data_IF_682621948524
#
_entry.id   IF_682621948524
#
_cell.length_a   1.000
_cell.length_b   1.000
_cell.length_c   1.000
_cell.angle_alpha   90.00
_cell.angle_beta   90.00
_cell.angle_gamma   90.00
#
_symmetry.space_group_name_H-M   'P 1'
#
loop_
_entity.id
_entity.type
_entity.pdbx_description
1 polymer ?
#
# COMPACT_ATOMS: atom_id res chain seq x y z
N UNK A 1 8.05 -4.89 29.60
CA UNK A 1 7.51 -5.77 29.02
C UNK A 1 6.54 -5.10 27.18
N UNK A 2 8.13 -4.69 26.32
CA UNK A 2 7.42 -3.70 25.18
C UNK A 2 6.15 -5.02 24.64
N UNK A 3 5.32 -3.95 24.53
CA UNK A 3 3.89 -4.53 23.94
C UNK A 3 3.88 -4.54 22.46
N UNK A 4 5.15 -3.86 21.37
CA UNK A 4 4.95 -3.80 20.55
C UNK A 4 6.71 -3.98 20.07
N UNK A 5 7.08 -4.36 19.00
CA UNK A 5 8.39 -4.45 18.64
C UNK A 5 8.60 -2.94 17.90
N UNK A 6 9.48 -2.13 18.26
CA UNK A 6 10.13 -0.72 17.45
C UNK A 6 10.94 -1.49 15.80
N UNK A 7 9.58 -1.42 15.18
CA UNK A 7 10.20 -1.52 13.32
C UNK A 7 10.35 0.41 13.20
N UNK A 8 11.67 0.42 12.46
CA UNK A 8 11.44 1.97 11.65
C UNK A 8 10.73 2.00 10.67
N UNK A 9 10.55 1.04 10.04
CA UNK A 9 9.60 0.87 8.29
C UNK A 9 8.37 0.60 8.67
N UNK A 10 8.15 -0.50 9.76
CA UNK A 10 6.86 -0.92 9.79
C UNK A 10 6.08 0.19 10.90
N UNK A 11 6.56 0.58 11.81
CA UNK A 11 5.95 1.39 12.90
C UNK A 11 5.01 2.06 12.74
N UNK A 12 4.24 2.72 12.01
CA UNK A 12 3.17 3.64 11.98
C UNK A 12 2.31 2.47 11.16
N UNK A 13 2.75 1.58 10.30
CA UNK A 13 1.60 0.62 10.08
C UNK A 13 1.23 -0.25 10.89
N UNK A 14 2.27 -0.53 11.27
CA UNK A 14 1.81 -1.92 12.85
C UNK A 14 1.34 -1.39 13.78
N UNK A 15 1.03 0.25 14.20
CA UNK A 15 0.38 0.65 15.12
C UNK A 15 -1.22 1.19 14.44
N UNK A 16 -1.00 1.03 13.70
CA UNK A 16 -2.59 1.35 12.92
C UNK A 16 -3.42 -0.12 12.38
N UNK A 17 -2.43 -1.11 12.02
CA UNK A 17 -3.33 -2.12 11.39
C UNK A 17 -3.44 -3.34 12.97
N UNK A 18 -2.83 -3.04 14.09
CA UNK A 18 -2.61 -3.50 15.02
C UNK A 18 -4.15 -3.05 15.76
N UNK A 19 -4.72 -1.77 15.65
CA UNK A 19 -6.14 -1.66 15.86
C UNK A 19 -7.17 -2.38 15.63
N UNK A 20 -6.85 -2.83 14.21
CA UNK A 20 -8.22 -3.14 14.20
C UNK A 20 -7.95 -5.01 13.61
N UNK A 21 -6.80 -5.64 13.95
CA UNK A 21 -6.59 -6.67 14.11
C UNK A 21 -6.11 -7.37 12.86
N UNK A 22 -5.35 -6.53 12.12
CA UNK A 22 -4.73 -6.77 10.44
C UNK A 22 -3.33 -7.32 10.55
N UNK A 23 -2.73 -6.64 11.27
CA UNK A 23 -1.12 -7.39 11.67
C UNK A 23 -1.26 -8.62 12.39
N UNK A 24 -0.33 -9.50 11.67
CA UNK A 24 0.61 -10.99 12.90
C UNK A 24 0.37 -11.11 14.02
N UNK A 25 -0.26 -11.54 14.88
CA UNK A 25 -0.31 -12.05 15.85
C UNK A 25 1.50 -12.39 16.53
N UNK A 26 1.82 -13.13 15.81
CA UNK A 26 3.21 -13.40 16.09
C UNK A 26 4.26 -12.72 16.09
N UNK A 27 4.15 -11.80 15.46
CA UNK A 27 5.28 -10.64 15.73
C UNK A 27 5.33 -9.37 16.42
N UNK A 28 4.04 -9.06 17.07
CA UNK A 28 3.39 -8.40 17.95
C UNK A 28 4.35 -8.89 19.53
N UNK A 29 3.78 -10.29 19.94
CA UNK A 29 4.04 -10.85 21.46
C UNK A 29 5.08 -12.14 21.19
N UNK A 30 6.08 -11.74 20.84
CA UNK A 30 6.87 -13.15 20.99
C UNK A 30 7.47 -13.33 21.82
N UNK A 31 7.20 -12.88 23.24
CA UNK A 31 7.33 -13.93 24.37
C UNK A 31 6.15 -14.39 25.21
N UNK A 32 5.04 -14.00 24.64
CA UNK A 32 3.66 -13.76 25.53
C UNK A 32 2.54 -14.78 24.36
N UNK A 33 2.72 -16.18 24.68
CA UNK A 33 1.49 -17.21 23.94
C UNK A 33 0.09 -16.28 23.99
N UNK A 34 -0.05 -16.18 25.40
CA UNK A 34 -1.59 -15.84 25.57
C UNK A 34 -1.89 -14.20 24.96
N UNK A 35 -0.98 -13.34 24.72
CA UNK A 35 -0.96 -12.31 24.21
C UNK A 35 -1.07 -12.87 22.80
N UNK A 36 -0.71 -13.30 22.35
CA UNK A 36 -0.57 -13.75 20.47
C UNK A 36 -2.10 -14.75 20.48
N UNK A 37 -2.80 -15.45 21.50
CA UNK A 37 -3.70 -16.11 21.26
C UNK A 37 -4.98 -15.12 21.14
N UNK A 38 -5.41 -14.07 22.81
CA UNK A 38 -6.05 -13.06 22.47
C UNK A 38 -6.19 -12.26 21.43
N UNK A 39 -4.91 -11.87 20.63
CA UNK A 39 -5.02 -10.82 19.56
C UNK A 39 -5.68 -11.95 18.58
N UNK A 40 -4.95 -13.23 18.34
CA UNK A 40 -5.33 -13.94 16.99
C UNK A 40 -7.21 -14.58 17.33
N UNK A 41 -7.37 -14.47 18.55
CA UNK A 41 -9.20 -14.55 18.47
C UNK A 41 -9.98 -13.05 17.85
N UNK A 42 -9.12 -12.18 18.79
CA UNK A 42 -9.60 -10.36 18.17
C UNK A 42 -9.38 -10.22 16.48
N UNK A 43 -8.19 -10.79 16.15
CA UNK A 43 -7.90 -10.58 14.60
C UNK A 43 -9.33 -11.31 13.74
N UNK A 44 -9.58 -12.40 13.74
CA UNK A 44 -10.78 -13.37 13.70
C UNK A 44 -12.01 -12.64 13.42
N UNK A 45 -12.27 -12.37 14.57
CA UNK A 45 -13.01 -11.56 15.22
C UNK A 45 -13.73 -10.06 13.56
N UNK A 46 -13.14 -9.53 14.19
CA UNK A 46 -12.87 -8.33 13.15
C UNK A 46 -12.57 -8.84 11.70
N UNK A 47 -11.84 -9.55 11.33
CA UNK A 47 -11.83 -10.26 9.63
C UNK A 47 -13.33 -10.64 9.59
N UNK A 48 -13.82 -11.23 10.64
CA UNK A 48 -15.17 -11.87 10.17
C UNK A 48 -16.35 -11.02 10.20
N UNK A 49 -16.43 -9.98 11.33
CA UNK A 49 -17.13 -8.61 10.76
C UNK A 49 -17.13 -7.97 9.40
N UNK A 50 -15.64 -7.98 8.74
CA UNK A 50 -15.47 -7.27 7.98
C UNK A 50 -16.06 -8.14 6.84
N UNK A 51 -16.21 -9.14 6.50
CA UNK A 51 -16.54 -10.09 5.54
C UNK A 51 -18.65 -10.28 5.70
N UNK A 52 -18.60 -9.96 6.75
CA UNK A 52 -20.27 -10.18 6.91
C UNK A 52 -20.54 -8.75 6.32
N UNK A 53 -19.74 -7.52 6.47
CA UNK A 53 -20.31 -6.43 5.70
C UNK A 53 -20.17 -6.69 4.24
N UNK A 54 -18.88 -6.79 3.86
CA UNK A 54 -19.06 -7.12 2.12
C UNK A 54 -19.99 -8.06 1.80
N UNK A 55 -20.46 -9.00 2.74
CA UNK A 55 -21.67 -9.81 2.17
C UNK A 55 -23.04 -8.48 1.80
N UNK A 56 -23.69 -7.77 2.94
CA UNK A 56 -24.53 -6.84 2.89
C UNK A 56 -24.08 -6.23 1.76
N UNK A 57 -23.05 -5.52 1.54
CA UNK A 57 -22.90 -5.12 0.08
C UNK A 57 -23.54 -5.64 -0.90
N UNK A 58 -23.12 -7.05 -1.48
CA UNK A 58 -23.49 -8.05 -2.38
C UNK A 58 -24.54 -7.89 -2.32
N UNK A 59 -25.92 -8.23 -1.15
CA UNK A 59 -27.11 -8.05 -0.79
C UNK A 59 -27.93 -7.43 -1.57
N UNK A 60 -27.39 -5.91 -1.13
CA UNK A 60 -27.67 -5.30 -2.37
C UNK A 60 -27.17 -4.76 -3.53
N UNK A 61 -26.13 -5.18 -3.96
CA UNK A 61 -26.20 -5.22 -5.45
C UNK A 61 -26.98 -6.36 -6.14
N UNK A 62 -27.16 -7.18 -5.60
CA UNK A 62 -28.39 -8.51 -6.19
C UNK A 62 -29.75 -8.05 -6.17
N UNK A 63 -29.80 -7.52 -5.16
CA UNK A 63 -31.31 -6.44 -5.16
C UNK A 63 -31.41 -6.00 -6.14
N UNK A 64 -30.25 -4.88 -6.11
CA UNK A 64 -30.58 -3.49 -6.76
C UNK A 64 -30.64 -4.38 -8.85
N UNK A 65 -29.88 -5.53 -8.48
CA UNK A 65 -30.13 -5.80 -9.96
C UNK A 65 -31.23 -6.36 -10.16
N UNK A 66 -31.93 -6.59 -9.45
CA UNK A 66 -33.43 -7.74 -9.56
C UNK A 66 -34.38 -6.94 -9.38
N UNK A 67 -34.45 -5.73 -9.03
CA UNK A 67 -35.31 -4.21 -9.19
C UNK A 67 -35.94 -4.41 -10.23
N UNK A 68 -37.30 -4.30 -10.88
CA UNK A 68 -37.36 -3.82 -12.03
C UNK A 68 -37.13 -2.41 -13.13
N UNK A 69 -36.89 -1.41 -12.07
CA UNK A 69 -36.25 -0.40 -12.61
C UNK A 69 -34.64 -0.62 -12.03
N UNK A 70 -33.95 -0.36 -13.02
CA UNK A 70 -32.19 -0.30 -12.41
C UNK A 70 -32.09 1.36 -12.36
N UNK A 71 -31.58 1.57 -10.88
CA UNK A 71 -31.09 2.89 -10.68
C UNK A 71 -29.68 2.56 -10.80
N UNK A 72 -29.00 3.58 -12.10
CA UNK A 72 -27.90 3.20 -12.13
C UNK A 72 -26.79 4.11 -11.56
N UNK A 73 -27.50 4.95 -10.74
CA UNK A 73 -26.53 5.87 -9.50
C UNK A 73 -26.01 5.14 -8.33
N UNK A 74 -27.16 3.91 -8.14
CA UNK A 74 -27.26 3.30 -6.77
C UNK A 74 -26.22 2.43 -6.86
N UNK A 75 -26.72 1.42 -8.70
CA UNK A 75 -25.73 0.01 -8.86
C UNK A 75 -24.45 0.93 -9.53
N UNK A 76 -23.91 2.41 -9.87
CA UNK A 76 -22.37 3.07 -9.94
C UNK A 76 -21.94 2.84 -8.33
N UNK A 77 -22.23 3.36 -7.12
CA UNK A 77 -22.01 3.22 -5.76
C UNK A 77 -21.67 2.15 -5.74
N UNK A 78 -22.79 1.24 -5.51
CA UNK A 78 -22.45 -0.18 -4.96
C UNK A 78 -21.15 -1.03 -5.98
N UNK A 79 -20.59 -0.79 -7.08
CA UNK A 79 -20.20 -1.26 -7.99
C UNK A 79 -18.63 -1.10 -7.63
N UNK A 80 -18.71 0.40 -6.96
CA UNK A 80 -17.33 0.78 -6.97
C UNK A 80 -16.94 0.40 -5.31
N UNK A 81 -17.75 0.15 -4.32
CA UNK A 81 -17.49 -0.60 -3.11
C UNK A 81 -16.83 -1.97 -2.87
N UNK A 82 -18.21 -2.60 -3.48
CA UNK A 82 -17.96 -3.89 -3.36
C UNK A 82 -16.41 -4.69 -4.29
N UNK A 83 -16.17 -4.24 -5.10
CA UNK A 83 -14.71 -4.66 -5.42
C UNK A 83 -13.46 -4.12 -4.85
N UNK A 84 -14.05 -3.04 -4.39
CA UNK A 84 -12.75 -2.67 -3.39
C UNK A 84 -12.65 -2.81 -2.26
N UNK A 85 -13.48 -3.58 -1.69
CA UNK A 85 -13.81 -4.19 -0.16
C UNK A 85 -13.52 -5.44 -0.39
N UNK A 86 -13.55 -6.43 -1.50
CA UNK A 86 -13.08 -7.67 -2.02
C UNK A 86 -12.02 -7.71 -2.40
N UNK A 87 -10.93 -7.19 -2.99
CA UNK A 87 -9.66 -6.41 -3.24
C UNK A 87 -8.95 -6.56 -1.39
N UNK A 88 -10.01 -6.08 -0.56
CA UNK A 88 -8.99 -5.85 0.88
C UNK A 88 -8.84 -7.46 1.56
N UNK A 89 -10.28 -7.83 1.41
CA UNK A 89 -10.24 -9.75 2.32
C UNK A 89 -8.93 -10.23 1.31
N UNK A 90 -9.05 -9.90 -0.26
CA UNK A 90 -8.40 -10.71 -0.92
C UNK A 90 -6.63 -10.50 -0.26
N UNK A 91 -6.32 -9.21 0.12
CA UNK A 91 -5.08 -8.82 0.65
C UNK A 91 -4.71 -8.93 1.87
N UNK A 92 -6.26 -9.22 2.22
CA UNK A 92 -5.66 -9.51 4.02
C UNK A 92 -5.25 -10.74 4.12
N UNK A 93 -6.22 -11.84 3.06
CA UNK A 93 -5.75 -13.32 3.45
C UNK A 93 -4.16 -13.28 2.52
N UNK A 94 -4.06 -12.63 1.96
CA UNK A 94 -2.29 -12.55 0.99
C UNK A 94 -1.14 -11.83 2.78
N UNK A 95 -1.64 -11.04 3.21
CA UNK A 95 -1.06 -10.86 4.15
C UNK A 95 -0.76 -11.40 6.03
N UNK A 96 -1.45 -12.87 5.54
CA UNK A 96 -1.84 -13.77 6.25
C UNK A 96 -1.53 -14.99 5.99
N UNK A 97 -0.81 -15.17 5.02
CA UNK A 97 -0.23 -16.00 4.08
C UNK A 97 1.55 -16.14 5.16
N UNK A 98 1.79 -17.68 4.63
CA UNK A 98 3.05 -17.96 5.61
C UNK A 98 3.90 -16.94 4.30
N UNK A 99 4.07 -17.06 3.62
CA UNK A 99 5.05 -16.33 2.39
C UNK A 99 5.18 -14.91 2.73
N UNK A 100 4.09 -13.96 2.96
CA UNK A 100 4.24 -12.43 3.26
C UNK A 100 4.58 -12.57 4.59
N UNK A 101 4.39 -13.45 5.65
CA UNK A 101 5.33 -13.20 6.99
C UNK A 101 6.55 -13.44 6.35
N UNK A 102 6.93 -14.48 5.74
CA UNK A 102 8.51 -14.44 5.83
C UNK A 102 8.94 -12.65 5.47
N UNK A 103 8.71 -12.06 4.33
CA UNK A 103 8.87 -10.68 3.89
C UNK A 103 8.97 -10.14 5.43
N UNK A 104 7.47 -10.05 5.86
CA UNK A 104 8.10 -9.27 7.52
C UNK A 104 8.94 -9.42 8.15
N UNK A 105 8.96 -10.55 8.64
CA UNK A 105 9.97 -11.44 9.20
C UNK A 105 11.43 -10.73 8.91
N UNK A 106 11.53 -10.96 7.53
CA UNK A 106 13.03 -10.68 7.13
C UNK A 106 12.73 -9.04 6.73
N UNK A 107 12.41 -8.16 7.24
CA UNK A 107 12.58 -6.57 7.44
C UNK A 107 12.96 -6.38 8.91
N UNK A 108 11.82 -7.30 9.45
CA UNK A 108 12.41 -7.30 11.03
C UNK A 108 13.89 -7.41 12.00
N UNK A 109 14.48 -8.83 11.21
CA UNK A 109 15.24 -9.48 11.20
C UNK A 109 16.27 -8.18 10.62
N UNK A 110 16.43 -7.63 9.69
CA UNK A 110 17.09 -6.94 9.02
C UNK A 110 17.41 -5.66 9.52
N UNK A 111 16.57 -4.95 9.86
CA UNK A 111 16.40 -3.77 11.36
C UNK A 111 17.33 -4.00 12.73
N UNK A 112 17.07 -5.24 12.79
CA UNK A 112 17.94 -5.64 14.28
C UNK A 112 19.33 -5.68 13.68
N UNK A 113 19.47 -5.92 12.36
CA UNK A 113 20.87 -6.36 11.92
C UNK A 113 21.61 -5.00 11.92
N UNK A 114 20.74 -4.03 10.94
CA UNK A 114 21.24 -2.78 10.68
C UNK A 114 21.69 -2.00 11.70
N UNK A 115 20.79 -2.19 13.09
CA UNK A 115 20.72 -1.33 14.53
C UNK A 115 22.33 -2.07 15.60
N UNK A 116 22.83 -2.84 15.11
CA UNK A 116 23.86 -3.85 15.32
C UNK A 116 25.16 -3.36 14.33
N UNK A 117 24.97 -2.47 13.09
CA UNK A 117 26.42 -2.34 12.60
C UNK A 117 26.88 -0.92 12.85
N UNK A 118 28.00 -1.15 13.53
CA UNK A 118 28.88 -0.01 13.90
C UNK A 118 29.41 1.10 12.58
N UNK A 119 27.79 1.68 11.69
CA UNK A 119 28.60 2.76 11.01
C UNK A 119 26.92 3.68 10.74
N UNK A 120 27.89 4.91 11.26
CA UNK A 120 26.72 5.89 11.71
C UNK A 120 25.89 6.29 10.16
N UNK A 121 26.83 6.23 8.96
CA UNK A 121 26.22 6.83 7.72
C UNK A 121 24.96 5.75 7.12
N UNK A 122 25.15 4.38 7.43
CA UNK A 122 24.48 3.67 6.78
C UNK A 122 23.09 3.29 7.76
N UNK A 123 23.31 3.98 8.60
CA UNK A 123 22.43 4.17 10.36
C UNK A 123 21.32 4.92 9.72
N UNK A 124 22.31 6.41 9.18
CA UNK A 124 21.63 7.74 9.48
C UNK A 124 20.53 7.50 7.73
N UNK A 125 21.07 6.60 6.81
CA UNK A 125 20.46 6.76 5.34
C UNK A 125 19.18 5.83 5.46
N UNK A 126 19.47 4.62 6.33
CA UNK A 126 18.00 3.83 6.79
C UNK A 126 16.87 4.34 7.35
N UNK A 127 17.39 4.70 8.58
CA UNK A 127 16.53 6.05 9.62
C UNK A 127 15.92 7.01 8.51
N UNK A 128 16.92 7.80 7.79
CA UNK A 128 16.31 9.26 6.90
C UNK A 128 15.08 8.65 6.11
N UNK A 129 15.29 7.14 5.30
CA UNK A 129 14.24 6.84 4.38
C UNK A 129 13.25 6.27 5.12
N UNK A 130 12.91 5.85 6.18
CA UNK A 130 12.38 5.35 7.45
C UNK A 130 11.11 6.44 8.01
N UNK A 131 12.31 7.51 8.43
CA UNK A 131 11.84 8.71 8.46
C UNK A 131 10.63 9.21 7.41
N UNK A 132 10.84 9.36 6.07
CA UNK A 132 10.45 10.09 4.89
C UNK A 132 9.51 9.45 4.73
N UNK A 133 9.10 8.22 4.85
CA UNK A 133 8.23 7.21 4.51
C UNK A 133 6.54 7.20 5.73
N UNK A 134 7.14 7.24 7.07
CA UNK A 134 6.59 7.48 8.08
C UNK A 134 5.82 9.00 8.06
N UNK A 135 6.44 9.81 7.81
CA UNK A 135 5.54 11.36 7.14
C UNK A 135 5.02 11.05 6.33
N UNK A 136 5.80 10.43 5.25
CA UNK A 136 4.19 9.98 4.00
C UNK A 136 2.76 9.25 4.17
N UNK A 137 2.87 8.13 5.17
CA UNK A 137 2.01 7.52 5.70
C UNK A 137 1.22 8.31 6.37
N UNK A 138 1.50 9.21 7.69
CA UNK A 138 1.02 10.35 8.42
C UNK A 138 0.36 11.36 7.88
N UNK A 139 0.43 11.92 6.44
CA UNK A 139 -0.21 12.92 5.47
C UNK A 139 -1.40 11.44 5.23
N UNK A 140 -1.17 10.50 4.44
CA UNK A 140 -2.13 9.66 4.08
C UNK A 140 -3.24 9.84 5.18
N UNK A 141 -3.01 9.35 6.54
CA UNK A 141 -3.53 9.52 7.40
C UNK A 141 -4.47 10.54 7.54
N UNK A 142 -3.60 11.25 7.82
CA UNK A 142 -4.59 12.81 7.88
C UNK A 142 -5.97 12.77 7.02
N UNK A 143 -4.99 12.40 5.51
CA UNK A 143 -5.86 13.14 4.06
C UNK A 143 -7.40 11.93 4.62
N UNK A 144 -7.16 10.50 4.51
CA UNK A 144 -8.40 9.67 5.23
C UNK A 144 -9.53 10.07 6.25
N UNK A 145 -8.63 10.87 7.23
CA UNK A 145 -9.61 11.05 8.62
C UNK A 145 -10.69 12.44 7.93
N UNK A 146 -9.69 13.26 7.23
CA UNK A 146 -10.47 14.39 6.65
C UNK A 146 -11.39 14.07 5.55
N UNK A 147 -11.40 12.94 4.77
CA UNK A 147 -12.12 12.20 3.33
C UNK A 147 -13.33 11.75 4.32
N UNK A 148 -13.25 10.68 5.18
CA UNK A 148 -13.98 9.99 5.93
C UNK A 148 -15.02 10.90 6.84
N UNK A 149 -14.21 12.33 7.26
CA UNK A 149 -15.58 12.67 8.07
C UNK A 149 -16.42 13.90 7.01
N UNK A 150 -15.83 13.93 5.99
CA UNK A 150 -16.51 14.81 4.80
C UNK A 150 -17.92 13.73 4.14
N UNK A 151 -17.84 12.47 4.35
CA UNK A 151 -18.72 11.33 3.88
C UNK A 151 -19.29 11.16 4.36
N UNK A 152 -19.35 10.96 5.85
CA UNK A 152 -20.12 10.41 7.49
C UNK A 152 -21.16 11.71 7.30
N UNK A 153 -20.68 12.97 7.42
CA UNK A 153 -21.74 14.49 7.30
C UNK A 153 -22.34 14.73 6.28
N UNK A 154 -22.01 14.34 5.18
CA UNK A 154 -22.94 14.68 3.78
C UNK A 154 -24.23 14.23 4.07
N UNK A 155 -24.64 13.25 4.06
CA UNK A 155 -26.14 12.96 4.90
C UNK A 155 -27.08 13.14 5.70
N UNK A 156 -26.25 14.01 6.69
CA UNK A 156 -26.86 15.05 7.59
C UNK A 156 -27.54 16.56 6.65
N UNK A 157 -26.64 16.67 5.71
CA UNK A 157 -26.91 18.37 5.42
C UNK A 157 -28.14 17.84 3.91
N UNK A 158 -27.67 17.08 3.12
CA UNK A 158 -28.69 16.52 2.04
C UNK A 158 -30.08 16.76 2.45
N UNK A 159 -30.93 17.01 1.52
CA UNK A 159 -32.07 16.89 1.98
C UNK A 159 -32.52 15.87 1.10
N UNK A 160 -33.83 15.21 1.83
CA UNK A 160 -34.78 14.34 1.37
C UNK A 160 -34.74 14.11 0.01
N UNK A 161 -34.95 13.05 -0.75
CA UNK A 161 -34.80 12.53 -1.81
C UNK A 161 -36.60 12.44 -2.34
N UNK A 162 -37.21 13.30 -3.31
CA UNK A 162 -38.79 12.29 -3.58
C UNK A 162 -38.53 10.90 -4.55
N UNK A 163 -38.84 10.07 -3.72
CA UNK A 163 -38.57 8.66 -4.95
C UNK A 163 -39.86 7.65 -5.35
N UNK A 164 -40.41 7.76 -6.47
CA UNK A 164 -41.62 7.72 -7.12
C UNK A 164 -42.08 5.92 -6.79
N UNK A 165 -42.11 5.47 -5.49
CA UNK A 165 -42.71 3.80 -5.25
C UNK A 165 -43.82 3.74 -5.43
N UNK A 166 -44.54 2.66 -6.30
CA UNK A 166 -45.35 1.88 -6.37
C UNK A 166 -46.49 3.00 -6.41
N UNK A 167 -46.70 3.95 -7.21
CA UNK A 167 -47.47 4.80 -7.25
C UNK A 167 -47.03 6.00 -6.06
N UNK A 168 -46.52 5.84 -4.95
CA UNK A 168 -46.63 6.70 -3.50
C UNK A 168 -45.27 7.60 -3.88
N UNK A 169 -45.21 8.71 -3.72
CA UNK A 169 -43.95 9.43 -3.51
C UNK A 169 -43.63 9.32 -2.13
N UNK A 170 -42.72 8.63 -1.82
CA UNK A 170 -41.99 8.28 -0.50
C UNK A 170 -40.61 9.31 -0.58
N UNK A 171 -40.26 10.22 0.40
CA UNK A 171 -39.42 10.60 0.89
C UNK A 171 -38.09 10.30 1.86
N UNK A 172 -37.02 9.88 0.73
CA UNK A 172 -36.00 8.75 1.22
C UNK A 172 -34.79 9.69 1.56
N UNK A 173 -34.35 9.17 2.93
CA UNK A 173 -32.94 10.06 3.22
C UNK A 173 -31.97 9.30 2.52
N UNK A 174 -30.77 9.36 1.93
CA UNK A 174 -29.66 8.63 1.56
C UNK A 174 -29.01 8.39 2.51
N UNK A 175 -27.98 6.91 2.39
CA UNK A 175 -26.76 6.57 3.30
C UNK A 175 -26.03 6.62 2.66
N UNK A 176 -25.14 7.07 3.21
CA UNK A 176 -24.22 7.01 2.97
C UNK A 176 -23.10 6.10 1.70
N UNK A 177 -23.47 4.85 2.19
CA UNK A 177 -23.21 3.56 0.99
C UNK A 177 -24.40 2.88 0.84
N UNK A 178 -24.58 2.34 0.14
CA UNK A 178 -25.23 1.18 -0.82
C UNK A 178 -25.16 0.22 0.22
N UNK A 179 -26.02 0.11 1.21
CA UNK A 179 -25.76 -1.58 1.55
C UNK A 179 -27.11 -2.11 2.45
N UNK A 180 -27.54 -3.39 2.38
CA UNK A 180 -28.35 -3.77 2.73
C UNK A 180 -28.47 -4.02 4.18
N UNK A 181 -30.03 -3.69 4.85
CA UNK A 181 -30.26 -3.93 6.46
C UNK A 181 -31.12 -4.85 6.32
N UNK A 182 -31.19 -5.91 7.58
CA UNK A 182 -32.28 -6.96 7.77
C UNK A 182 -33.59 -6.35 8.68
N UNK A 183 -33.36 -4.72 8.59
CA UNK A 183 -34.53 -4.14 8.99
C UNK A 183 -35.05 -2.95 8.02
N UNK A 184 -36.38 -2.33 8.48
CA UNK A 184 -36.61 -1.36 7.46
C UNK A 184 -36.05 -0.17 8.31
N UNK A 185 -34.60 0.47 7.11
CA UNK A 185 -33.98 1.88 6.96
C UNK A 185 -35.37 3.29 7.36
N UNK A 186 -35.87 2.75 6.37
CA UNK A 186 -37.10 3.86 6.63
C UNK A 186 -37.22 4.35 7.89
N UNK A 187 -38.10 2.92 8.55
CA UNK A 187 -38.70 3.58 9.77
C UNK A 187 -37.82 3.51 11.27
N UNK A 188 -36.63 3.05 11.07
CA UNK A 188 -35.26 2.89 11.64
C UNK A 188 -34.14 4.16 11.27
N UNK A 189 -33.93 5.10 10.51
CA UNK A 189 -32.95 5.68 10.14
C UNK A 189 -32.11 6.25 10.88
N UNK A 190 -32.47 6.39 12.19
CA UNK A 190 -31.04 6.87 13.23
C UNK A 190 -30.44 5.78 13.78
N UNK A 191 -31.08 4.56 13.55
CA UNK A 191 -30.32 3.16 13.58
C UNK A 191 -29.47 2.86 12.61
N UNK A 192 -29.66 3.03 11.31
CA UNK A 192 -29.37 2.72 10.40
C UNK A 192 -28.09 3.60 9.92
N UNK A 193 -27.90 4.66 10.24
CA UNK A 193 -27.37 5.73 10.21
C UNK A 193 -26.42 5.78 11.08
N UNK A 194 -26.36 5.60 12.26
CA UNK A 194 -25.67 4.84 13.36
C UNK A 194 -24.30 3.63 12.91
N UNK A 195 -25.55 2.78 12.54
CA UNK A 195 -24.42 1.73 12.04
C UNK A 195 -23.95 1.39 10.75
N UNK A 196 -23.95 2.75 9.66
CA UNK A 196 -23.40 2.62 8.49
C UNK A 196 -22.09 3.47 9.26
N UNK A 197 -22.38 4.93 9.72
CA UNK A 197 -21.31 5.29 10.20
C UNK A 197 -20.15 4.42 10.99
N UNK A 198 -20.33 3.22 11.97
CA UNK A 198 -19.42 2.70 12.52
C UNK A 198 -18.78 1.67 11.00
N UNK A 199 -19.78 1.27 10.31
CA UNK A 199 -19.44 0.46 9.06
C UNK A 199 -18.64 1.06 8.05
N UNK A 200 -18.67 2.20 8.12
CA UNK A 200 -17.91 3.22 7.18
C UNK A 200 -16.63 3.50 7.70
N UNK A 201 -16.60 3.71 8.95
CA UNK A 201 -15.08 4.29 9.42
C UNK A 201 -14.50 2.63 10.07
N UNK A 202 -15.24 1.79 10.33
CA UNK A 202 -14.22 0.04 10.18
C UNK A 202 -13.40 -0.18 9.09
N UNK A 203 -14.88 -0.10 7.97
CA UNK A 203 -14.09 -0.91 6.49
C UNK A 203 -12.97 0.22 5.76
N UNK A 204 -13.32 1.43 6.33
CA UNK A 204 -12.16 2.78 5.34
C UNK A 204 -10.65 2.00 6.61
N UNK A 205 -10.54 2.18 7.18
CA UNK A 205 -9.82 1.88 8.32
C UNK A 205 -9.23 0.29 7.77
N UNK A 206 -9.81 -0.43 8.10
CA UNK A 206 -9.60 -1.83 7.44
C UNK A 206 -8.85 -2.14 5.66
N UNK A 207 -9.06 -1.21 5.41
CA UNK A 207 -8.73 -1.01 3.75
C UNK A 207 -7.42 -0.27 3.81
N UNK A 208 -7.28 1.06 4.49
CA UNK A 208 -5.82 1.72 4.92
C UNK A 208 -4.81 1.56 5.79
N UNK A 209 -5.16 0.66 6.42
CA UNK A 209 -4.30 0.17 7.27
C UNK A 209 -3.77 -1.24 7.12
N UNK A 210 -4.23 -1.95 5.74
CA UNK A 210 -3.68 -2.99 5.12
C UNK A 210 -2.82 -2.60 4.15
N UNK A 211 -3.03 -1.43 3.42
CA UNK A 211 -2.63 -0.47 2.62
C UNK A 211 -1.25 0.15 3.15
N UNK A 212 -1.13 -0.15 4.30
CA UNK A 212 0.33 1.16 5.11
C UNK A 212 1.30 -0.44 5.21
N UNK A 213 1.00 -1.63 5.47
CA UNK A 213 1.91 -2.78 5.46
C UNK A 213 2.38 -2.84 4.17
N UNK A 214 1.47 -2.92 3.22
CA UNK A 214 1.88 -3.00 1.64
C UNK A 214 2.79 -1.97 1.14
N UNK A 215 2.48 -0.89 1.45
CA UNK A 215 3.49 0.26 1.22
C UNK A 215 4.75 -0.11 1.68
N UNK A 216 4.72 -0.23 3.08
CA UNK A 216 5.87 -0.48 3.66
C UNK A 216 6.96 -1.82 3.23
N UNK A 217 6.14 -2.53 2.88
CA UNK A 217 7.03 -3.70 2.52
C UNK A 217 7.56 -3.25 0.63
N UNK A 218 6.38 -2.64 0.15
CA UNK A 218 7.11 -1.53 -1.26
C UNK A 218 8.35 -0.72 -1.09
N UNK A 219 8.24 0.22 0.10
CA UNK A 219 9.45 0.72 0.38
C UNK A 219 10.63 0.26 0.70
N UNK A 220 10.70 -0.69 2.17
CA UNK A 220 11.90 -0.89 2.15
C UNK A 220 12.71 -1.56 1.39
N UNK A 221 12.94 -1.92 -0.11
CA UNK A 221 13.81 -2.22 -0.77
C UNK A 221 14.52 -1.23 -1.33
N UNK A 222 13.84 -0.14 -1.30
CA UNK A 222 14.50 1.38 -1.44
C UNK A 222 15.32 1.76 -0.60
N UNK A 223 15.10 1.60 0.74
CA UNK A 223 16.22 1.83 1.99
C UNK A 223 17.57 0.90 2.11
N UNK A 224 17.39 -0.38 1.23
CA UNK A 224 18.34 -1.49 1.43
C UNK A 224 19.05 -1.45 0.01
N UNK A 225 18.37 -0.18 -1.57
CA UNK A 225 19.37 -0.19 -2.58
C UNK A 225 20.11 0.89 -2.34
N UNK A 226 19.26 2.24 -1.40
CA UNK A 226 20.30 3.11 -1.09
C UNK A 226 21.77 2.84 -0.33
N UNK A 227 21.41 2.58 0.42
CA UNK A 227 22.87 1.87 1.17
C UNK A 227 23.17 0.85 0.40
N UNK A 228 23.05 0.23 -0.14
CA UNK A 228 23.84 -0.52 -0.56
C UNK A 228 25.15 0.50 -2.06
N UNK A 229 24.04 1.46 -2.52
CA UNK A 229 24.79 2.18 -3.52
C UNK A 229 25.67 3.15 -2.76
N UNK A 230 25.70 3.88 -1.59
CA UNK A 230 26.26 4.42 -0.69
C UNK A 230 27.98 3.67 -0.33
N UNK A 231 27.41 1.85 0.12
CA UNK A 231 28.56 1.29 0.40
C UNK A 231 29.72 1.27 -0.93
N UNK A 232 28.40 0.99 -2.05
CA UNK A 232 29.33 0.91 -3.16
C UNK A 232 30.33 1.93 -3.93
N UNK A 233 29.73 3.69 -4.12
CA UNK A 233 30.44 4.37 -4.09
C UNK A 233 31.72 4.77 -3.09
N UNK A 234 31.37 4.56 -1.95
CA UNK A 234 32.49 4.63 -1.07
C UNK A 234 33.33 3.47 -0.57
N UNK A 235 33.28 2.20 -1.82
CA UNK A 235 33.84 1.02 -1.44
C UNK A 235 35.42 1.32 -0.56
N UNK A 236 36.14 2.19 -0.59
CA UNK A 236 37.63 1.88 -0.92
C UNK A 236 37.52 2.02 1.02
N UNK A 237 36.58 2.53 1.68
CA UNK A 237 36.39 3.05 3.44
C UNK A 237 35.47 2.31 4.02
N UNK A 238 35.31 1.05 3.46
CA UNK A 238 34.12 0.05 3.82
C UNK A 238 35.39 -1.04 3.67
N UNK A 239 36.36 -0.85 2.92
CA UNK A 239 37.36 -2.31 2.87
C UNK A 239 38.36 -1.97 3.98
N UNK A 240 38.67 -0.56 3.84
CA UNK A 240 39.19 -0.15 5.28
C UNK A 240 38.63 -0.67 6.35
N UNK A 241 37.72 -0.34 7.20
CA UNK A 241 37.12 -0.48 7.83
C UNK A 241 37.12 -2.22 8.54
N UNK A 242 36.50 -3.21 7.44
CA UNK A 242 36.84 -4.03 7.35
C UNK A 242 37.71 -4.83 7.56
N UNK A 243 38.78 -4.44 6.88
CA UNK A 243 40.27 -4.89 6.90
C UNK A 243 41.01 -4.83 8.78
N UNK A 244 40.61 -3.52 9.26
CA UNK A 244 40.79 -3.60 10.34
C UNK A 244 39.73 -4.07 11.37
N UNK A 245 38.38 -4.19 11.51
CA UNK A 245 37.87 -4.59 12.25
C UNK A 245 37.79 -6.47 12.48
N UNK A 246 38.08 -7.33 10.94
CA UNK A 246 38.44 -8.11 11.60
C UNK A 246 40.40 -8.49 11.37
N UNK A 247 41.27 -8.00 11.48
CA UNK A 247 42.79 -7.98 11.28
C UNK A 247 43.09 -8.60 10.03
N UNK A 248 42.22 -8.23 9.04
CA UNK A 248 43.33 -8.89 7.75
C UNK A 248 44.19 -8.37 7.14
N UNK A 249 44.91 -9.16 7.22
CA UNK A 249 46.66 -8.39 6.51
C UNK A 249 46.71 -7.90 4.68
N UNK A 250 45.64 -9.04 4.07
CA UNK A 250 45.91 -8.84 2.96
C UNK A 250 44.84 -7.87 2.16
N UNK A 251 44.90 -6.30 1.34
CA UNK A 251 43.82 -5.99 1.02
C UNK A 251 43.52 -6.63 0.15
N UNK A 252 43.89 -7.44 -0.63
CA UNK A 252 43.27 -7.90 -1.35
C UNK A 252 41.84 -9.07 -1.35
N UNK A 253 42.02 -9.70 0.13
CA UNK A 253 41.24 -10.36 0.26
C UNK A 253 40.14 -9.55 1.34
N UNK A 254 40.28 -8.66 2.07
CA UNK A 254 39.08 -7.26 2.56
C UNK A 254 38.69 -7.17 1.14
N UNK A 255 38.89 -7.11 0.08
CA UNK A 255 37.82 -5.89 -1.03
C UNK A 255 37.54 -7.28 -1.20
N UNK A 256 37.71 -8.38 -1.80
CA UNK A 256 36.91 -9.49 -1.92
C UNK A 256 35.84 -9.79 -1.07
N UNK A 257 36.32 -9.87 0.19
CA UNK A 257 34.64 -9.73 1.31
C UNK A 257 33.67 -9.16 1.01
N UNK A 258 34.69 -7.78 1.58
CA UNK A 258 33.88 -6.58 1.10
C UNK A 258 32.74 -6.42 -0.14
N UNK A 259 33.40 -6.50 -1.12
CA UNK A 259 32.45 -6.69 -2.83
C UNK A 259 31.34 -8.34 -2.81
N UNK A 260 31.61 -9.32 -1.51
CA UNK A 260 31.10 -10.39 -1.97
C UNK A 260 29.71 -9.96 -0.75
N UNK A 261 29.81 -9.10 0.33
CA UNK A 261 29.08 -8.90 0.95
C UNK A 261 27.80 -7.89 -0.07
N UNK A 262 28.46 -7.30 -0.93
CA UNK A 262 27.35 -6.25 -1.25
C UNK A 262 26.81 -7.02 -2.63
N UNK A 263 27.36 -7.81 -3.22
CA UNK A 263 26.90 -8.86 -4.03
C UNK A 263 25.82 -9.94 -3.75
N UNK A 264 25.83 -10.30 -2.32
CA UNK A 264 24.94 -10.89 -1.41
C UNK A 264 23.58 -10.20 -0.88
N UNK A 265 24.27 -8.84 -0.25
CA UNK A 265 23.24 -7.74 -0.16
C UNK A 265 22.34 -7.46 -1.29
N UNK A 266 22.53 -7.06 -2.41
CA UNK A 266 21.75 -6.89 -3.85
C UNK A 266 20.99 -8.13 -4.26
N UNK A 267 21.84 -9.40 -3.98
CA UNK A 267 21.10 -10.67 -4.58
C UNK A 267 19.60 -10.98 -3.69
N UNK A 268 19.86 -10.77 -1.96
CA UNK A 268 18.81 -10.75 -1.19
C UNK A 268 17.72 -9.79 -1.13
N UNK A 269 18.22 -8.36 -2.06
CA UNK A 269 16.65 -7.33 -2.80
C UNK A 269 16.09 -7.93 -3.35
N UNK A 270 17.04 -8.38 -4.46
CA UNK A 270 16.41 -9.30 -5.94
C UNK A 270 15.24 -10.52 -5.38
N UNK A 271 15.64 -11.16 -4.50
CA UNK A 271 15.02 -12.06 -4.41
C UNK A 271 13.65 -11.69 -3.26
N UNK A 272 13.59 -10.71 -2.47
CA UNK A 272 13.10 -10.07 -2.04
C UNK A 272 11.67 -9.26 -2.90
N UNK A 273 12.03 -8.72 -4.12
CA UNK A 273 11.46 -8.17 -4.70
C UNK A 273 10.74 -9.16 -5.47
N UNK A 274 10.87 -9.99 -6.22
CA UNK A 274 10.78 -11.01 -6.77
C UNK A 274 9.68 -12.64 -5.66
N UNK A 275 10.04 -12.43 -4.34
CA UNK A 275 8.94 -13.09 -3.67
C UNK A 275 7.87 -11.77 -3.48
N UNK A 276 7.88 -10.81 -3.18
CA UNK A 276 6.49 -9.81 -2.98
C UNK A 276 6.03 -10.31 -4.65
N UNK A 277 6.69 -9.90 -5.90
CA UNK A 277 6.19 -9.63 -6.87
C UNK A 277 4.78 -11.21 -7.19
N UNK A 278 5.67 -12.76 -6.70
CA UNK A 278 4.99 -13.61 -6.72
C UNK A 278 3.61 -13.59 -5.70
N UNK A 279 3.66 -12.78 -4.65
CA UNK A 279 2.87 -13.10 -3.66
C UNK A 279 1.43 -12.24 -3.79
N UNK A 280 1.97 -10.74 -4.64
CA UNK A 280 1.11 -9.61 -4.61
C UNK A 280 0.79 -9.77 -5.93
N UNK A 281 1.72 -9.83 -6.81
CA UNK A 281 0.83 -9.32 -8.34
C UNK A 281 -0.25 -9.41 -8.75
N UNK A 282 -0.78 -10.39 -8.91
CA UNK A 282 -2.50 -10.40 -9.10
C UNK A 282 -2.87 -9.40 -8.19
N UNK A 283 -2.96 -9.16 -6.83
CA UNK A 283 -3.67 -8.81 -5.75
C UNK A 283 -3.39 -7.35 -6.35
N UNK A 284 -1.89 -6.28 -6.47
CA UNK A 284 -1.91 -5.17 -7.27
C UNK A 284 -2.65 -4.79 -8.42
N UNK A 285 -2.84 -5.79 -9.28
CA UNK A 285 -2.94 -5.94 -10.76
C UNK A 285 -4.54 -5.74 -10.40
N UNK A 286 -5.56 -6.56 -9.67
CA UNK A 286 -7.06 -6.47 -9.38
C UNK A 286 -7.28 -4.65 -8.65
N UNK A 287 -6.60 -4.62 -7.58
CA UNK A 287 -6.21 -3.19 -6.87
C UNK A 287 -6.12 -1.93 -8.01
N UNK A 288 -5.00 -2.28 -9.27
CA UNK A 288 -5.20 -1.11 -10.20
C UNK A 288 -6.69 -1.34 -11.08
N UNK A 289 -7.31 -2.64 -11.52
CA UNK A 289 -8.70 -2.58 -12.19
C UNK A 289 -9.25 -2.21 -11.39
N UNK A 290 -9.98 -1.80 -10.61
CA UNK A 290 -10.82 -1.23 -9.15
C UNK A 290 -10.51 0.04 -9.06
N UNK A 291 -9.35 0.60 -9.70
CA UNK A 291 -8.96 2.06 -9.03
C UNK A 291 -9.13 2.67 -10.10
N UNK A 292 -9.41 2.06 -11.20
CA UNK A 292 -9.82 2.82 -12.69
C UNK A 292 -11.21 2.48 -12.64
N UNK A 293 -12.03 1.73 -12.52
CA UNK A 293 -13.42 1.62 -12.60
C UNK A 293 -13.98 2.38 -11.24
N UNK A 294 -13.29 2.84 -10.40
CA UNK A 294 -13.70 3.57 -8.94
C UNK A 294 -13.73 5.75 -9.73
N UNK A 295 -12.28 5.75 -10.59
CA UNK A 295 -12.35 7.10 -11.24
C UNK A 295 -13.45 7.37 -12.19
N UNK A 296 -13.46 5.77 -13.48
CA UNK A 296 -14.84 5.97 -14.29
C UNK A 296 -15.56 6.44 -13.64
N UNK A 297 -16.52 6.05 -12.86
CA UNK A 297 -17.52 5.79 -11.84
C UNK A 297 -17.36 7.37 -11.12
N UNK A 298 -16.54 7.55 -10.49
CA UNK A 298 -17.17 8.79 -9.68
C UNK A 298 -16.93 10.20 -10.65
N UNK A 299 -16.26 9.96 -11.57
CA UNK A 299 -16.21 11.33 -12.60
C UNK A 299 -17.42 11.08 -13.49
N UNK A 300 -18.06 10.23 -14.05
CA UNK A 300 -18.81 9.98 -14.51
C UNK A 300 -20.32 10.92 -14.05
N UNK A 301 -20.50 10.44 -12.31
CA UNK A 301 -21.35 11.04 -11.38
C UNK A 301 -21.26 12.43 -11.32
N UNK A 302 -19.86 12.85 -11.21
CA UNK A 302 -19.83 14.25 -11.61
C UNK A 302 -19.93 15.01 -12.16
N UNK A 303 -20.07 14.39 -13.65
CA UNK A 303 -19.93 15.29 -15.00
C UNK A 303 -21.89 15.32 -15.51
N UNK A 304 -22.64 14.26 -15.12
CA UNK A 304 -23.64 14.20 -15.01
C UNK A 304 -24.99 15.32 -14.64
N UNK A 305 -24.55 15.49 -13.32
CA UNK A 305 -25.41 16.16 -12.37
C UNK A 305 -24.78 17.56 -12.15
N UNK A 306 -26.13 18.60 -11.37
CA UNK A 306 -25.34 20.15 -11.53
C UNK A 306 -25.06 19.91 -9.74
N UNK A 307 -23.57 19.71 -10.00
CA UNK A 307 -23.18 19.45 -8.31
C UNK A 307 -23.01 20.37 -7.51
N UNK A 308 -23.84 20.54 -6.34
CA UNK A 308 -23.22 21.67 -5.19
C UNK A 308 -22.12 21.53 -4.65
N UNK A 309 -21.75 22.75 -3.83
CA UNK A 309 -20.42 22.97 -3.10
C UNK A 309 -20.45 21.57 -2.28
N UNK A 310 -21.57 21.18 -1.47
CA UNK A 310 -21.61 20.24 -0.32
C UNK A 310 -21.54 19.10 -0.80
N UNK A 311 -22.00 18.65 -2.61
CA UNK A 311 -21.40 17.21 -2.96
C UNK A 311 -20.08 17.44 -3.49
N UNK A 312 -19.63 18.49 -4.48
CA UNK A 312 -17.78 18.92 -4.68
C UNK A 312 -17.06 18.19 -3.78
N UNK A 313 -17.16 18.61 -2.56
CA UNK A 313 -16.18 18.65 -1.39
C UNK A 313 -15.59 17.27 -1.31
N UNK A 314 -16.73 16.21 -0.81
CA UNK A 314 -16.21 14.75 -0.25
C UNK A 314 -15.65 14.14 -1.77
N UNK A 315 -16.11 14.56 -2.65
CA UNK A 315 -15.30 13.59 -4.21
C UNK A 315 -14.48 14.26 -4.52
N UNK A 316 -14.37 15.54 -4.49
CA UNK A 316 -12.74 16.06 -4.50
C UNK A 316 -11.68 15.78 -3.49
N UNK A 317 -12.11 15.31 -2.44
CA UNK A 317 -10.84 14.89 -0.78
C UNK A 317 -10.89 13.89 -1.44
N UNK A 318 -11.56 12.49 -1.85
CA UNK A 318 -11.96 11.09 -2.61
C UNK A 318 -10.89 11.03 -3.56
N UNK A 319 -10.67 11.78 -4.50
CA UNK A 319 -9.87 12.02 -5.88
C UNK A 319 -8.50 12.22 -5.37
N UNK A 320 -8.39 13.22 -4.79
CA UNK A 320 -7.31 13.88 -4.14
C UNK A 320 -6.65 12.62 -3.01
N UNK A 321 -7.18 11.24 -2.26
CA UNK A 321 -6.83 10.42 -1.29
C UNK A 321 -6.16 9.58 -2.91
N UNK A 322 -7.37 9.20 -3.67
CA UNK A 322 -6.64 8.03 -4.17
C UNK A 322 -5.50 8.63 -5.51
N UNK A 323 -5.61 9.58 -6.13
CA UNK A 323 -4.49 10.01 -6.46
C UNK A 323 -3.16 9.64 -5.50
N UNK A 324 -3.22 10.43 -4.47
CA UNK A 324 -1.84 10.41 -3.83
C UNK A 324 -1.71 8.89 -2.74
N UNK A 325 -2.62 8.08 -3.28
CA UNK A 325 -2.32 6.51 -2.81
C UNK A 325 -1.71 6.02 -4.27
N UNK A 326 -2.38 6.04 -5.28
CA UNK A 326 -1.50 5.66 -6.29
C UNK A 326 -0.33 6.22 -6.50
N UNK A 327 -0.10 7.56 -6.12
CA UNK A 327 1.67 7.96 -6.38
C UNK A 327 2.34 7.51 -5.29
N UNK A 328 2.21 7.37 -4.42
CA UNK A 328 2.66 6.24 -3.37
C UNK A 328 3.38 5.15 -4.15
N UNK A 329 2.42 4.59 -4.45
CA UNK A 329 3.01 2.89 -4.65
C UNK A 329 4.20 3.02 -6.39
N UNK A 330 3.33 3.84 -7.35
CA UNK A 330 4.10 4.19 -8.32
C UNK A 330 5.24 5.05 -8.51
N UNK A 331 5.66 5.67 -7.32
CA UNK A 331 6.63 6.62 -6.90
C UNK A 331 7.63 5.79 -6.40
N UNK A 332 7.15 4.74 -5.26
CA UNK A 332 8.80 4.25 -4.14
C UNK A 332 8.69 2.65 -5.35
N UNK A 333 7.59 2.13 -6.40
CA UNK A 333 7.95 1.19 -7.49
C UNK A 333 9.72 1.63 -8.28
N UNK A 334 9.25 3.03 -8.78
CA UNK A 334 10.12 3.48 -10.14
C UNK A 334 11.15 4.18 -8.91
N UNK A 335 11.16 4.81 -7.42
CA UNK A 335 12.67 4.88 -7.13
C UNK A 335 13.41 3.71 -6.93
N UNK A 336 12.88 2.33 -6.54
CA UNK A 336 13.66 0.98 -7.23
C UNK A 336 14.42 0.82 -8.57
N UNK A 337 13.50 1.59 -9.10
CA UNK A 337 14.03 0.84 -10.63
C UNK A 337 14.97 1.75 -10.94
N UNK A 338 15.23 3.36 -10.33
CA UNK A 338 16.17 4.37 -10.56
C UNK A 338 17.37 3.49 -9.87
N UNK A 339 17.03 3.74 -8.37
CA UNK A 339 18.72 3.27 -7.58
C UNK A 339 19.16 1.88 -7.92
N UNK A 340 18.68 0.90 -8.40
CA UNK A 340 18.75 -0.31 -8.98
C UNK A 340 19.65 0.16 -10.31
N UNK A 341 19.44 0.95 -11.42
CA UNK A 341 20.06 1.06 -12.62
C UNK A 341 21.22 1.86 -12.03
N UNK A 342 21.18 2.61 -10.99
CA UNK A 342 22.18 3.52 -10.44
C UNK A 342 23.63 2.65 -9.83
N UNK A 343 23.05 1.70 -9.37
CA UNK A 343 24.23 0.40 -8.85
C UNK A 343 25.20 0.65 -9.81
N UNK A 344 25.01 0.11 -11.15
CA UNK A 344 26.01 0.28 -12.06
C UNK A 344 27.00 1.66 -12.07
N UNK A 345 26.36 2.78 -11.78
CA UNK A 345 27.63 4.09 -11.50
C UNK A 345 28.19 4.03 -10.58
N UNK A 346 27.56 3.55 -9.16
CA UNK A 346 28.21 3.64 -7.96
C UNK A 346 29.42 2.75 -7.70
N UNK A 347 29.58 1.13 -8.70
CA UNK A 347 30.02 0.04 -8.81
C UNK A 347 31.61 1.15 -9.99
N UNK A 348 31.44 2.10 -10.59
CA UNK A 348 32.15 2.29 -11.77
C UNK A 348 32.99 3.46 -10.54
N UNK A 349 32.61 4.07 -9.53
CA UNK A 349 32.88 4.72 -8.93
C UNK A 349 34.20 4.27 -7.63
N UNK A 350 33.88 3.21 -7.71
CA UNK A 350 34.53 2.12 -6.39
C UNK A 350 36.12 1.73 -7.04
N UNK A 351 36.86 2.68 -7.80
CA UNK A 351 38.05 2.47 -8.00
C UNK A 351 38.46 1.11 -8.34
N UNK A 352 37.69 0.28 -9.05
CA UNK A 352 37.70 -1.06 -9.34
C UNK A 352 38.92 -1.62 -10.09
N UNK A 353 39.11 -0.79 -11.00
CA UNK A 353 40.43 -0.55 -11.92
C UNK A 353 41.75 -1.13 -11.47
N UNK A 354 42.01 -0.10 -10.25
CA UNK A 354 43.14 -0.43 -8.93
C UNK A 354 42.90 -1.96 -8.45
N UNK A 355 41.76 -2.25 -8.55
CA UNK A 355 41.92 -3.94 -7.74
C UNK A 355 42.35 -4.84 -8.31
N UNK A 356 42.62 -6.41 -7.49
CA UNK A 356 42.89 -7.40 -8.48
C UNK A 356 42.19 -8.17 -9.37
N UNK A 357 42.39 -8.74 -10.31
CA UNK A 357 41.90 -9.44 -11.45
C UNK A 357 40.60 -10.25 -11.06
N UNK A 358 40.77 -11.25 -9.99
CA UNK A 358 39.05 -12.12 -9.39
C UNK A 358 38.27 -10.60 -9.00
N UNK A 359 38.12 -9.54 -8.69
CA UNK A 359 37.35 -7.99 -8.25
C UNK A 359 36.90 -7.85 -9.16
N UNK A 360 37.53 -7.61 -10.23
CA UNK A 360 37.24 -6.70 -11.48
C UNK A 360 36.14 -8.15 -12.21
N UNK A 361 36.44 -9.30 -12.15
CA UNK A 361 35.63 -10.22 -12.81
C UNK A 361 34.30 -10.15 -12.20
N UNK A 362 34.25 -10.01 -10.80
CA UNK A 362 32.71 -10.40 -9.91
C UNK A 362 32.13 -8.60 -10.21
N UNK A 363 33.00 -7.46 -10.24
CA UNK A 363 32.79 -5.77 -10.70
C UNK A 363 31.65 -6.07 -12.41
N UNK A 364 32.14 -6.45 -12.85
CA UNK A 364 31.70 -7.19 -14.33
C UNK A 364 30.54 -7.90 -14.13
N UNK A 365 30.53 -9.05 -13.35
CA UNK A 365 29.23 -9.73 -13.65
C UNK A 365 28.23 -8.87 -13.08
N UNK A 366 28.57 -7.77 -11.66
CA UNK A 366 27.70 -7.49 -11.47
C UNK A 366 27.28 -6.16 -12.32
N UNK A 367 27.86 -6.06 -13.08
CA UNK A 367 27.41 -4.48 -13.96
C UNK A 367 26.55 -5.33 -14.98
N UNK A 368 26.80 -6.50 -15.45
CA UNK A 368 25.94 -6.82 -16.24
C UNK A 368 24.39 -7.35 -15.62
N UNK A 369 24.85 -8.00 -14.54
CA UNK A 369 23.30 -7.96 -13.64
C UNK A 369 22.76 -6.79 -13.60
N UNK A 370 23.08 -5.58 -13.22
CA UNK A 370 22.16 -4.58 -13.27
C UNK A 370 21.94 -3.85 -14.32
N UNK A 371 21.81 -4.60 -15.57
CA UNK A 371 21.56 -4.15 -16.85
C UNK A 371 19.96 -4.17 -16.94
N UNK A 372 19.62 -5.23 -16.14
CA UNK A 372 18.34 -5.92 -16.02
C UNK A 372 17.88 -4.96 -14.46
N UNK A 373 17.00 -4.58 -14.42
CA UNK A 373 16.39 -3.61 -13.62
C UNK A 373 15.77 -3.97 -12.76
N UNK A 374 15.39 -3.88 -10.97
CA UNK A 374 14.81 -4.90 -10.36
C UNK A 374 13.22 -3.65 -10.17
N UNK A 375 12.46 -4.62 -10.10
CA UNK A 375 10.58 -4.09 -10.51
C UNK A 375 9.75 -4.39 -9.74
N UNK A 376 8.97 -3.40 -9.31
CA UNK A 376 7.56 -3.88 -8.92
C UNK A 376 6.32 -4.21 -10.03
N UNK A 377 6.20 -5.31 -10.15
CA UNK A 377 5.23 -5.73 -11.13
C UNK A 377 3.43 -5.41 -11.25
N UNK A 378 2.59 -5.08 -11.87
CA UNK A 378 1.56 -4.83 -12.08
C UNK A 378 0.95 -6.46 -12.56
N UNK A 379 1.04 -7.37 -11.58
CA UNK A 379 0.57 -8.81 -12.14
C UNK A 379 0.67 -8.72 -13.77
N UNK A 380 0.44 -9.07 -14.68
CA UNK A 380 0.77 -9.39 -16.18
C UNK A 380 0.96 -7.85 -16.92
N UNK A 381 0.25 -7.07 -16.20
CA UNK A 381 0.32 -5.80 -17.03
C UNK A 381 1.44 -5.13 -16.99
N UNK A 382 3.13 -5.36 -16.50
CA UNK A 382 4.02 -5.15 -16.57
C UNK A 382 4.45 -4.95 -15.54
N UNK A 383 5.70 -3.55 -15.52
CA UNK A 383 5.98 -3.30 -14.16
C UNK A 383 5.26 -1.63 -13.87
N UNK A 384 5.82 -1.24 -12.13
CA UNK A 384 4.83 -0.13 -11.90
C UNK A 384 6.07 0.96 -12.50
N UNK A 385 5.55 2.31 -12.36
CA UNK A 385 6.65 3.31 -12.84
C UNK A 385 5.54 4.56 -13.00
N UNK A 386 6.41 5.71 -12.54
CA UNK A 386 6.04 7.01 -12.82
C UNK A 386 5.24 7.31 -14.18
N UNK A 387 6.07 7.09 -15.21
CA UNK A 387 5.41 7.18 -16.87
C UNK A 387 4.18 6.39 -16.59
N UNK A 388 3.72 5.15 -16.13
CA UNK A 388 2.45 4.59 -16.35
C UNK A 388 1.49 5.19 -15.29
N UNK A 389 1.63 5.47 -14.01
CA UNK A 389 1.27 6.67 -13.11
C UNK A 389 0.17 7.65 -14.02
N UNK A 390 1.31 8.43 -15.15
CA UNK A 390 1.01 9.45 -15.66
C UNK A 390 -0.05 9.20 -17.10
N UNK A 391 0.62 8.32 -17.56
CA UNK A 391 -0.31 7.24 -18.50
C UNK A 391 -1.80 7.06 -18.22
N UNK A 392 -2.01 6.97 -17.16
CA UNK A 392 -2.97 6.96 -16.07
C UNK A 392 -4.06 8.04 -15.93
N UNK A 393 -3.68 9.05 -15.48
CA UNK A 393 -3.69 10.52 -15.38
C UNK A 393 -4.06 10.90 -16.49
N UNK A 394 -3.32 10.53 -17.66
CA UNK A 394 -4.14 11.46 -19.02
C UNK A 394 -5.26 10.30 -19.72
N UNK A 395 -5.05 9.45 -19.42
CA UNK A 395 -6.02 8.57 -20.14
C UNK A 395 -7.50 9.00 -18.97
N UNK A 396 -7.68 8.69 -17.89
CA UNK A 396 -8.94 9.77 -17.52
C UNK A 396 -9.23 10.79 -17.66
N UNK A 397 -8.46 12.31 -17.85
CA UNK A 397 -8.87 13.10 -18.19
C UNK A 397 -9.09 13.52 -19.57
N UNK A 398 -8.39 12.40 -20.82
CA UNK A 398 -9.00 11.97 -21.97
C UNK A 398 -10.54 11.07 -21.59
N UNK A 399 -10.56 10.57 -20.77
CA UNK A 399 -12.14 9.88 -20.77
C UNK A 399 -12.79 11.50 -20.29
N UNK A 400 -13.00 12.07 -19.56
CA UNK A 400 -13.18 12.88 -18.54
C UNK A 400 -13.55 14.01 -19.93
N UNK A 401 -12.79 14.62 -20.73
CA UNK A 401 -13.08 15.26 -21.23
C UNK A 401 -13.70 14.63 -22.70
N UNK A 402 -14.01 13.35 -22.83
CA UNK A 402 -15.02 13.03 -23.82
C UNK A 402 -16.33 12.72 -23.28
N UNK A 403 -16.53 12.77 -22.25
CA UNK A 403 -17.73 12.56 -21.33
C UNK A 403 -18.07 13.83 -21.43
N UNK A 404 -17.45 14.86 -21.11
CA UNK A 404 -17.83 16.62 -21.55
C UNK A 404 -18.24 16.68 -22.39
N UNK A 405 -17.79 16.24 -23.76
CA UNK A 405 -17.89 16.45 -25.11
C UNK A 405 -19.36 15.49 -25.83
N UNK A 406 -19.52 14.86 -25.16
CA UNK A 406 -21.17 13.93 -25.16
C UNK A 406 -22.00 14.60 -24.36
N UNK A 407 -21.70 14.87 -23.20
CA UNK A 407 -23.06 15.33 -22.31
C UNK A 407 -23.07 16.93 -23.23
#
# INVERSE_FOLDING_TARGET
MAIFRKSKFLNVAMLCSTSIGIFPSRFLFEDNKFGQLCYSIYSKVTFGYFVLFVLTSYIELILILFHEDINIAELSRNLIITPLFTITIIRQVLIMSPSFKKLIKYILNNERYMDMIDDKEVKEIDKKCASDFNRNIKTYLGMMIITELSYTIRPLFEPEQQILRNNSTVLVKQLPLSTWFPFNREKHFVAAYLIHVVDIVFGSCYDTYGEFILIAIIVYPTGQLKVLQHVLTNFESYQYRLKENYGIRNDNLAAFIALRKCIDLHQNIIRYVEEFNNIMGTCMFLDFIQSSLHMACVLSETLTEQVTLMQLIPVAAYLIILNFRLFLYYYYANEIIILSEGLSIAIYQSNWYKQSKNFKYMVFMMIMRNQKPIKIKLGAFGDMSLNKFISILNAAYSYVMLMCSVN
#
